data_IF_714341661216
#
_entry.id   IF_714341661216
#
_cell.length_a   1.000
_cell.length_b   1.000
_cell.length_c   1.000
_cell.angle_alpha   90.00
_cell.angle_beta   90.00
_cell.angle_gamma   90.00
#
_symmetry.space_group_name_H-M   'P 1'
#
loop_
_entity.id
_entity.type
_entity.pdbx_description
1 polymer ?
#
# COMPACT_ATOMS: atom_id res chain seq x y z
N UNK A 1 3.13 8.92 23.48
CA UNK A 1 1.75 9.60 22.56
C UNK A 1 1.16 8.15 21.75
N UNK A 2 0.07 8.24 21.25
CA UNK A 2 -0.44 7.13 20.46
C UNK A 2 -0.25 7.53 19.09
N UNK A 3 0.69 6.81 18.10
CA UNK A 3 0.13 7.00 16.77
C UNK A 3 -1.13 6.74 15.88
N UNK A 4 -1.41 7.84 15.09
CA UNK A 4 -2.74 7.44 14.31
C UNK A 4 -2.62 6.46 13.57
N UNK A 5 -3.37 4.61 13.77
CA UNK A 5 -3.31 3.94 12.58
C UNK A 5 -4.30 4.19 11.44
N UNK A 6 -3.37 4.11 10.40
CA UNK A 6 -4.62 4.65 9.02
C UNK A 6 -4.62 3.42 8.17
N UNK A 7 -5.44 2.66 7.99
CA UNK A 7 -5.87 2.07 6.96
C UNK A 7 -6.58 2.22 5.65
N UNK A 8 -5.43 1.53 4.67
CA UNK A 8 -5.98 2.29 3.34
C UNK A 8 -6.56 0.99 2.89
N UNK A 9 -7.80 0.80 2.56
CA UNK A 9 -8.91 -0.16 2.01
C UNK A 9 -8.75 -0.24 0.09
N UNK A 10 -8.29 -1.01 -0.80
CA UNK A 10 -7.98 -0.66 -1.81
C UNK A 10 -8.59 -1.74 -2.71
N UNK A 11 -9.01 -1.69 -3.85
CA UNK A 11 -9.36 -2.97 -4.77
C UNK A 11 -8.12 -4.18 -4.83
N UNK A 12 -8.37 -5.30 -4.94
CA UNK A 12 -8.01 -6.41 -4.87
C UNK A 12 -6.79 -6.92 -5.85
N UNK A 13 -5.82 -6.42 -6.53
CA UNK A 13 -5.27 -6.32 -7.40
C UNK A 13 -3.83 -5.37 -7.44
N UNK A 14 -3.08 -6.02 -8.36
CA UNK A 14 -1.57 -5.18 -7.86
C UNK A 14 -2.06 -3.43 -8.60
N UNK A 15 -3.12 -3.05 -8.83
CA UNK A 15 -3.40 -1.44 -9.52
C UNK A 15 -3.73 -0.85 -8.25
N UNK A 16 -4.48 -1.89 -7.14
CA UNK A 16 -5.73 -0.86 -6.06
C UNK A 16 -4.43 -1.27 -5.32
N UNK A 17 -3.02 -1.97 -4.79
CA UNK A 17 -2.65 -1.75 -3.97
C UNK A 17 -1.25 -1.22 -4.24
N UNK A 18 -1.13 -0.61 -5.58
CA UNK A 18 0.22 0.55 -5.71
C UNK A 18 -0.60 1.81 -5.60
N UNK A 19 -1.50 2.03 -5.97
CA UNK A 19 -2.32 3.25 -6.06
C UNK A 19 -2.56 3.47 -4.19
N UNK A 20 -3.01 2.50 -3.53
CA UNK A 20 -2.86 2.97 -1.91
C UNK A 20 -1.55 2.89 -1.66
N UNK A 21 -0.83 2.05 -1.92
CA UNK A 21 0.78 2.34 -1.53
C UNK A 21 1.60 4.12 -1.86
N UNK A 22 1.33 4.91 -2.80
CA UNK A 22 1.42 5.78 -3.43
C UNK A 22 0.72 6.97 -2.40
N UNK A 23 -0.77 6.86 -1.98
CA UNK A 23 -1.38 7.72 -1.03
C UNK A 23 -1.20 7.02 0.33
N UNK A 24 -0.52 6.15 0.81
CA UNK A 24 0.06 6.11 1.93
C UNK A 24 1.45 7.30 1.96
N UNK A 25 2.30 7.28 1.06
CA UNK A 25 3.71 7.76 1.24
C UNK A 25 3.07 9.24 1.64
N UNK A 26 2.37 9.54 0.90
CA UNK A 26 1.41 11.12 0.86
C UNK A 26 1.29 11.73 2.17
N UNK A 27 0.24 10.42 2.45
CA UNK A 27 -0.39 10.87 3.96
C UNK A 27 0.75 10.48 5.00
N UNK A 28 1.76 10.10 5.00
CA UNK A 28 2.11 9.44 6.35
C UNK A 28 3.58 9.62 6.39
N UNK A 29 3.66 10.63 5.39
CA UNK A 29 5.23 11.32 5.59
C UNK A 29 5.93 11.46 6.70
N UNK A 30 4.90 11.97 7.66
CA UNK A 30 5.19 12.76 8.96
C UNK A 30 4.83 11.46 9.90
N UNK A 31 5.21 10.07 9.94
CA UNK A 31 5.39 8.92 10.34
C UNK A 31 4.07 8.44 11.27
N UNK A 32 2.76 8.48 10.66
CA UNK A 32 1.72 7.57 10.95
C UNK A 32 1.94 6.05 10.49
N UNK A 33 1.34 5.11 11.35
CA UNK A 33 1.08 3.81 10.95
C UNK A 33 -0.07 3.48 9.86
N UNK A 34 0.65 2.72 8.87
CA UNK A 34 -0.03 2.94 7.59
C UNK A 34 -0.14 1.13 7.37
N UNK A 35 -1.51 -0.03 7.79
CA UNK A 35 -1.70 -0.80 6.91
C UNK A 35 -2.71 -0.94 5.44
N UNK A 36 -2.23 -1.64 4.36
CA UNK A 36 -2.92 -1.41 3.23
C UNK A 36 -3.76 -2.85 3.07
N UNK A 37 -4.83 -2.71 2.99
CA UNK A 37 -6.48 -4.07 2.91
C UNK A 37 -6.40 -4.20 1.97
N UNK A 38 -7.18 -4.93 1.42
CA UNK A 38 -8.32 -5.24 0.22
C UNK A 38 -9.46 -5.33 0.34
N UNK A 39 -9.92 -5.60 2.04
CA UNK A 39 -11.34 -5.61 2.09
C UNK A 39 -11.26 -4.86 3.23
N UNK A 40 -12.71 -4.32 3.51
CA UNK A 40 -13.05 -3.68 4.89
C UNK A 40 -13.13 -4.82 6.11
N UNK A 41 -12.85 -4.48 7.19
CA UNK A 41 -12.58 -5.33 8.31
C UNK A 41 -13.97 -5.89 8.85
N UNK A 42 -14.28 -6.63 9.42
CA UNK A 42 -15.62 -7.29 10.30
C UNK A 42 -15.77 -6.19 11.37
N UNK A 43 -14.57 -5.94 12.49
CA UNK A 43 -14.83 -5.36 12.79
C UNK A 43 -14.04 -4.18 12.81
N UNK A 44 -14.63 -2.19 13.40
CA UNK A 44 -13.47 -1.18 13.38
C UNK A 44 -12.64 -1.00 14.78
N UNK A 45 -11.29 -0.97 14.68
CA UNK A 45 -11.10 -0.73 15.41
C UNK A 45 -11.23 1.01 16.25
N UNK A 46 -10.97 0.79 17.42
CA UNK A 46 -10.45 2.64 17.64
C UNK A 46 -9.65 3.13 17.75
N UNK A 47 -9.92 4.60 17.55
CA UNK A 47 -8.58 5.15 17.04
C UNK A 47 -7.99 4.77 15.46
N UNK A 48 -8.61 4.24 15.01
CA UNK A 48 -8.24 3.69 13.33
C UNK A 48 -8.85 4.48 12.09
N UNK A 49 -8.07 5.03 11.55
CA UNK A 49 -8.87 5.84 10.18
C UNK A 49 -8.77 4.49 9.34
N UNK A 50 -9.98 4.37 8.56
CA UNK A 50 -10.58 3.82 7.44
C UNK A 50 -10.30 4.68 6.13
N UNK A 51 -10.08 4.66 5.37
CA UNK A 51 -10.23 5.49 3.72
C UNK A 51 -10.11 4.41 2.77
N UNK A 52 -10.99 4.33 2.08
CA UNK A 52 -11.28 3.81 0.72
C UNK A 52 -10.34 4.47 -0.40
N UNK A 53 -9.34 3.40 -0.99
CA UNK A 53 -8.67 3.91 -2.04
C UNK A 53 -8.68 4.00 -3.08
N UNK A 54 -9.92 4.31 -4.00
CA UNK A 54 -9.92 4.32 -5.73
C UNK A 54 -8.26 4.11 -6.46
N UNK A 55 -8.86 2.84 -7.18
CA UNK A 55 -7.70 2.53 -8.24
C UNK A 55 -7.38 3.66 -9.23
N UNK A 56 -6.22 4.41 -9.06
CA UNK A 56 -5.92 5.48 -10.43
C UNK A 56 -4.61 5.04 -11.05
N UNK A 57 -4.71 4.96 -12.42
CA UNK A 57 -3.42 4.37 -13.39
C UNK A 57 -2.49 5.45 -12.81
N UNK A 58 -2.91 6.82 -12.87
CA UNK A 58 -1.52 7.87 -13.03
C UNK A 58 -0.84 7.13 -11.45
N UNK A 59 -1.18 7.05 -10.64
CA UNK A 59 -0.65 6.83 -9.50
C UNK A 59 0.19 5.47 -9.39
N UNK A 60 -0.70 4.41 -10.14
CA UNK A 60 -0.26 3.01 -10.83
C UNK A 60 1.55 3.18 -11.11
N UNK A 61 1.62 3.82 -12.01
CA UNK A 61 2.52 4.38 -13.14
C UNK A 61 3.81 5.04 -12.30
N UNK A 62 3.27 6.07 -11.19
CA UNK A 62 4.48 6.67 -10.39
C UNK A 62 5.12 5.59 -9.55
N UNK A 63 4.11 4.82 -8.94
CA UNK A 63 5.06 3.45 -7.98
C UNK A 63 5.52 2.83 -8.73
N UNK A 64 4.97 2.40 -9.75
CA UNK A 64 6.19 1.35 -10.52
C UNK A 64 7.59 1.94 -11.07
N UNK A 65 7.14 2.79 -11.50
CA UNK A 65 8.49 3.92 -12.16
C UNK A 65 9.90 3.99 -10.46
N UNK A 66 8.65 4.29 -9.83
CA UNK A 66 10.11 4.62 -8.64
C UNK A 66 10.60 3.08 -8.24
N UNK A 67 9.97 2.01 -8.38
CA UNK A 67 10.13 1.02 -7.76
C UNK A 67 11.29 0.31 -8.88
N UNK A 68 11.17 0.52 -10.20
CA UNK A 68 12.06 0.77 -11.56
C UNK A 68 12.99 1.18 -11.37
N UNK A 69 13.35 2.61 -11.43
CA UNK A 69 14.46 3.28 -10.98
C UNK A 69 15.57 3.12 -9.15
N UNK A 70 14.34 2.80 -8.43
CA UNK A 70 15.55 3.29 -7.17
C UNK A 70 15.69 0.98 -6.71
N UNK A 71 15.00 0.08 -7.25
CA UNK A 71 14.93 -1.13 -6.63
C UNK A 71 15.41 -2.00 -7.59
N UNK A 72 15.07 -2.05 -9.22
CA UNK A 72 15.31 -2.87 -10.28
C UNK A 72 14.01 -3.64 -10.97
N UNK A 73 14.20 -4.44 -12.11
CA UNK A 73 13.32 -4.97 -12.36
C UNK A 73 13.14 -6.15 -12.05
N UNK A 74 14.27 -6.77 -10.81
CA UNK A 74 14.13 -8.56 -9.99
C UNK A 74 13.25 -8.07 -9.15
N UNK A 75 13.45 -6.71 -8.27
CA UNK A 75 12.23 -6.33 -7.04
C UNK A 75 11.09 -5.93 -8.06
N UNK A 76 11.02 -5.83 -8.90
CA UNK A 76 9.56 -5.53 -9.38
C UNK A 76 9.21 -6.52 -9.29
N UNK A 77 9.83 -7.45 -10.13
CA UNK A 77 8.45 -8.81 -10.88
C UNK A 77 8.45 -9.81 -9.18
N UNK A 78 9.24 -9.69 -8.34
CA UNK A 78 8.67 -10.07 -6.91
C UNK A 78 7.56 -9.26 -6.54
N UNK A 79 7.22 -8.08 -6.28
CA UNK A 79 6.88 -6.99 -5.70
C UNK A 79 5.03 -7.11 -6.47
N UNK A 80 4.99 -8.05 -7.95
CA UNK A 80 4.37 -8.05 -8.16
C UNK A 80 3.43 -9.45 -7.96
N UNK A 81 5.00 -10.33 -8.05
CA UNK A 81 4.13 -11.46 -7.06
C UNK A 81 3.68 -11.85 -6.47
N UNK A 82 4.26 -10.92 -5.27
CA UNK A 82 3.38 -10.98 -4.33
C UNK A 82 2.37 -10.42 -3.81
N UNK A 83 2.15 -8.67 -4.96
CA UNK A 83 0.31 -8.88 -4.80
C UNK A 83 -0.54 -9.40 -5.48
N UNK A 84 0.15 -10.41 -6.30
CA UNK A 84 -1.00 -11.40 -7.19
C UNK A 84 -0.91 -12.48 -6.01
N UNK A 85 -0.21 -12.95 -4.32
CA UNK A 85 -0.67 -14.02 -3.94
C UNK A 85 -1.91 -13.48 -3.24
N UNK A 86 -2.51 -14.72 -2.35
CA UNK A 86 -3.66 -14.73 -1.70
C UNK A 86 -3.64 -14.51 -0.14
N UNK A 87 -2.07 -13.48 0.17
CA UNK A 87 -1.98 -13.31 1.52
C UNK A 87 -2.58 -11.89 1.97
N UNK A 88 -2.92 -12.40 2.54
CA UNK A 88 -4.39 -10.81 3.13
C UNK A 88 -3.46 -9.49 3.56
N UNK A 89 -2.09 -9.76 4.39
CA UNK A 89 -1.19 -9.05 4.16
C UNK A 89 -0.08 -8.29 3.22
N UNK A 90 -0.38 -8.84 2.38
CA UNK A 90 0.73 -8.46 0.85
C UNK A 90 0.94 -7.13 0.47
N UNK A 91 -0.35 -6.09 0.36
CA UNK A 91 -0.61 -4.92 0.60
C UNK A 91 0.67 -3.87 1.72
N UNK A 92 0.18 -4.59 2.71
CA UNK A 92 0.86 -3.79 4.12
C UNK A 92 2.45 -4.10 3.89
N UNK A 93 2.90 -5.16 3.57
CA UNK A 93 4.34 -5.98 3.42
C UNK A 93 4.69 -5.35 2.02
N UNK A 94 4.37 -4.96 1.21
CA UNK A 94 5.05 -4.01 0.01
C UNK A 94 5.16 -2.63 0.07
N UNK A 95 3.84 -2.59 1.03
CA UNK A 95 4.25 -0.51 1.41
C UNK A 95 5.50 -0.52 2.08
N UNK A 96 5.85 -1.19 3.44
CA UNK A 96 6.81 -1.28 4.27
C UNK A 96 8.37 -1.62 2.96
N UNK A 97 8.05 -2.57 2.08
CA UNK A 97 9.14 -2.33 1.16
C UNK A 97 9.61 -1.42 0.45
N UNK A 98 9.05 -0.75 0.19
CA UNK A 98 8.97 0.02 -0.64
C UNK A 98 9.33 1.49 0.28
N UNK A 99 9.20 1.62 1.44
CA UNK A 99 8.53 3.10 2.20
C UNK A 99 10.72 3.02 2.78
N UNK A 100 11.58 1.89 3.02
CA UNK A 100 12.28 1.48 3.32
C UNK A 100 13.42 2.08 1.72
N UNK A 101 12.80 2.03 0.55
CA UNK A 101 13.49 2.15 -0.64
C UNK A 101 14.07 3.67 -0.64
#
# INVERSE_FOLDING_TARGET
>A
MNQEKRILVCEDSMEGIFSAVYDGWKECAGGCKVSIQTSFPVSMELFTSYREIATDQSKVGKVMRTILMRLGSEVYEQICLAAASADEDRGTAIYYVLHRA
#
